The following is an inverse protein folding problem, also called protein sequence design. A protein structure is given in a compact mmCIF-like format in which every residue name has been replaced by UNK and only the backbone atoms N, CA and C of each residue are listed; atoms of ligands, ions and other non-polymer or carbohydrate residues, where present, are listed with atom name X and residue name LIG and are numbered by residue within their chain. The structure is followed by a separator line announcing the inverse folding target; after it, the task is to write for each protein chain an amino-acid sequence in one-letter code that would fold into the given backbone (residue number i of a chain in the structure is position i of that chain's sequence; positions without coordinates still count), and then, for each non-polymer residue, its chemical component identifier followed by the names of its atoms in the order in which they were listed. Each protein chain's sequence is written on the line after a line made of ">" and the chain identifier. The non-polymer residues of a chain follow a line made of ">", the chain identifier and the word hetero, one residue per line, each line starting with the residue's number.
data_IF_531569002102
#
_entry.id   IF_531569002102
#
_cell.length_a   1.000
_cell.length_b   1.000
_cell.length_c   1.000
_cell.angle_alpha   90.00
_cell.angle_beta   90.00
_cell.angle_gamma   90.00
#
_symmetry.space_group_name_H-M   'P 1'
#
loop_
_entity.id
_entity.type
_entity.pdbx_description
1 polymer ?
#
# COMPACT_ATOMS: atom_id res chain seq x y z
N UNK A 1 73.22 6.86 7.91
CA UNK A 1 72.59 7.22 7.08
C UNK A 1 71.69 5.97 6.13
N UNK A 2 71.92 4.99 6.96
CA UNK A 2 70.90 3.55 6.55
C UNK A 2 69.67 3.27 7.64
N UNK A 3 69.68 3.87 8.37
CA UNK A 3 68.27 4.05 8.84
C UNK A 3 66.89 4.68 8.23
N UNK A 4 67.32 6.20 7.18
CA UNK A 4 66.11 6.61 6.70
C UNK A 4 65.52 5.58 5.11
N UNK A 5 66.34 4.74 4.68
CA UNK A 5 65.95 3.66 3.98
C UNK A 5 65.13 3.04 4.50
N UNK A 6 65.39 2.53 5.63
CA UNK A 6 64.77 1.12 5.88
C UNK A 6 63.43 1.23 6.56
N UNK A 7 63.32 2.98 6.99
CA UNK A 7 62.02 3.38 7.29
C UNK A 7 60.90 3.57 6.56
N UNK A 8 61.55 4.23 5.12
CA UNK A 8 60.79 4.64 4.36
C UNK A 8 60.10 3.46 3.51
N UNK A 9 60.62 2.12 3.58
CA UNK A 9 60.55 0.48 2.68
C UNK A 9 59.72 -0.06 3.84
N UNK A 10 59.36 0.38 4.89
CA UNK A 10 58.25 -0.28 6.10
C UNK A 10 57.16 0.42 6.20
N UNK A 11 57.48 1.37 5.63
CA UNK A 11 56.00 2.42 5.63
C UNK A 11 55.24 2.42 4.11
N UNK A 12 56.34 2.34 2.63
CA UNK A 12 55.87 1.88 1.51
C UNK A 12 54.97 0.47 1.03
N UNK A 13 55.41 -0.51 2.16
CA UNK A 13 54.87 -1.88 2.05
C UNK A 13 53.82 -1.85 2.96
N UNK A 14 53.49 -1.55 4.18
CA UNK A 14 52.01 -1.47 5.00
C UNK A 14 51.22 -0.32 3.95
N UNK A 15 51.79 0.72 3.76
CA UNK A 15 50.66 1.50 2.51
C UNK A 15 50.06 0.48 1.80
N UNK A 16 50.97 -0.17 0.92
CA UNK A 16 50.58 -1.27 -0.05
C UNK A 16 49.66 -2.78 -0.22
N UNK A 17 49.39 -2.67 1.37
CA UNK A 17 49.38 -3.63 2.06
C UNK A 17 47.34 -2.89 2.47
N UNK A 18 47.50 -2.09 2.97
CA UNK A 18 46.26 -1.31 3.13
C UNK A 18 45.60 -0.98 1.59
N UNK A 19 46.32 -0.60 0.93
CA UNK A 19 45.71 -0.03 -0.76
C UNK A 19 44.84 -1.58 -0.98
N UNK A 20 45.87 -2.73 -1.27
CA UNK A 20 45.20 -3.48 -1.43
C UNK A 20 43.78 -4.67 -0.92
N UNK A 21 44.25 -4.27 0.41
CA UNK A 21 42.51 -4.67 1.55
C UNK A 21 41.81 -3.99 1.20
N UNK A 22 41.99 -2.40 1.02
CA UNK A 22 41.00 -1.65 0.86
C UNK A 22 40.19 -1.91 -0.95
N UNK A 23 41.13 -2.18 -1.34
CA UNK A 23 39.96 -2.55 -2.74
C UNK A 23 39.88 -3.69 -2.57
N UNK A 24 40.05 -4.89 -2.04
CA UNK A 24 39.62 -5.83 -1.58
C UNK A 24 38.03 -5.73 -0.83
N UNK A 25 38.00 -4.98 0.41
CA UNK A 25 37.00 -4.54 0.82
C UNK A 25 36.15 -3.65 0.13
N UNK A 26 36.54 -2.81 -0.72
CA UNK A 26 35.38 -2.28 -2.09
C UNK A 26 34.76 -3.07 -2.92
N UNK A 27 35.81 -4.09 -3.25
CA UNK A 27 35.28 -5.32 -4.36
C UNK A 27 33.61 -6.04 -3.61
N UNK A 28 34.07 -6.31 -2.34
CA UNK A 28 32.87 -7.09 -1.74
C UNK A 28 31.64 -6.07 -1.72
N UNK A 29 30.54 -6.28 -1.66
CA UNK A 29 29.14 -5.88 -1.48
C UNK A 29 28.44 -6.25 0.00
N UNK A 30 29.20 -5.40 0.94
CA UNK A 30 28.67 -5.92 2.15
C UNK A 30 27.05 -4.51 2.81
N UNK A 31 26.03 -4.73 2.64
CA UNK A 31 24.92 -4.10 2.72
C UNK A 31 24.11 -4.18 4.24
N UNK A 32 23.98 -3.78 4.87
CA UNK A 32 22.79 -4.33 5.75
C UNK A 32 21.43 -3.94 5.40
N UNK A 33 20.95 -4.69 6.15
CA UNK A 33 19.39 -4.94 5.89
C UNK A 33 18.81 -3.76 6.30
N UNK A 34 18.04 -3.73 5.90
CA UNK A 34 17.14 -2.21 5.62
C UNK A 34 16.09 -2.15 7.46
N UNK A 35 16.12 -1.09 8.69
CA UNK A 35 15.56 -1.24 9.13
C UNK A 35 13.97 -0.93 9.25
N UNK A 36 13.21 -0.45 10.48
CA UNK A 36 12.20 0.38 11.01
C UNK A 36 11.98 1.45 12.16
N UNK A 37 12.11 2.58 11.73
CA UNK A 37 11.91 3.07 13.14
C UNK A 37 10.72 2.45 14.20
N UNK A 38 11.45 2.54 15.59
CA UNK A 38 10.49 2.17 16.51
C UNK A 38 10.44 0.56 16.11
N UNK A 39 10.87 -0.47 15.62
CA UNK A 39 10.99 -1.83 15.49
C UNK A 39 12.33 -2.47 15.58
N UNK A 40 11.88 -3.46 16.49
CA UNK A 40 13.24 -3.97 16.65
C UNK A 40 14.24 -4.49 15.48
N UNK A 41 16.20 -4.09 15.65
CA UNK A 41 16.48 -4.22 14.46
C UNK A 41 17.65 -5.78 14.46
N UNK A 42 17.94 -6.18 14.46
CA UNK A 42 19.13 -7.09 14.23
C UNK A 42 19.89 -7.78 12.90
N UNK A 43 20.91 -7.51 12.91
CA UNK A 43 21.32 -8.20 11.96
C UNK A 43 23.12 -8.30 12.29
N UNK A 44 23.68 -9.59 11.95
CA UNK A 44 24.68 -10.46 11.69
C UNK A 44 25.46 -9.65 11.29
N UNK A 45 26.95 -9.13 11.80
CA UNK A 45 27.85 -8.35 10.79
C UNK A 45 29.41 -9.33 11.68
N UNK A 46 30.17 -10.19 10.75
CA UNK A 46 30.72 -11.25 10.92
C UNK A 46 31.82 -10.42 10.05
N UNK A 47 32.55 -9.68 10.27
CA UNK A 47 33.93 -9.09 9.23
C UNK A 47 35.00 -10.44 9.34
N UNK A 48 35.60 -11.49 9.97
CA UNK A 48 36.17 -11.84 9.91
C UNK A 48 35.99 -13.15 9.15
N UNK A 49 34.63 -13.41 8.83
CA UNK A 49 34.31 -14.29 7.84
C UNK A 49 34.11 -13.51 6.35
N UNK A 50 34.43 -11.92 6.21
CA UNK A 50 34.30 -11.66 5.17
C UNK A 50 35.58 -11.01 4.94
N UNK A 51 36.74 -10.74 5.50
CA UNK A 51 38.25 -10.43 5.22
C UNK A 51 38.83 -11.05 6.71
N UNK A 52 39.77 -12.28 6.26
CA UNK A 52 40.47 -13.31 7.57
C UNK A 52 41.81 -12.63 8.11
N UNK A 53 41.70 -11.08 7.57
CA UNK A 53 43.48 -10.05 7.83
C UNK A 53 42.58 -8.90 8.92
N UNK A 54 41.09 -8.76 8.79
CA UNK A 54 40.89 -8.06 10.14
C UNK A 54 40.54 -8.58 11.52
N UNK A 55 40.90 -8.02 12.24
CA UNK A 55 40.79 -8.43 13.83
C UNK A 55 39.94 -7.96 14.62
N UNK A 56 39.70 -6.55 14.38
CA UNK A 56 38.65 -6.13 15.38
C UNK A 56 37.77 -4.78 14.04
N UNK A 57 36.72 -4.50 14.53
CA UNK A 57 35.58 -3.73 13.49
C UNK A 57 34.66 -2.88 14.47
N UNK A 58 35.05 -1.75 14.26
CA UNK A 58 34.20 -0.82 14.92
C UNK A 58 32.98 0.08 14.04
N UNK A 59 32.08 0.57 14.67
CA UNK A 59 31.11 1.32 13.85
C UNK A 59 30.57 2.71 14.17
N UNK A 60 30.87 3.99 13.71
CA UNK A 60 30.29 5.22 13.58
C UNK A 60 29.55 5.38 13.28
N UNK A 61 28.74 6.29 14.06
CA UNK A 61 26.98 6.66 13.46
C UNK A 61 26.24 5.67 14.08
N UNK A 62 25.61 4.48 14.43
CA UNK A 62 25.20 3.51 14.45
C UNK A 62 24.22 4.25 15.81
N UNK A 63 25.11 4.51 16.85
CA UNK A 63 24.47 5.59 18.22
C UNK A 63 23.53 6.58 17.90
N UNK A 64 23.62 7.18 16.79
CA UNK A 64 23.39 8.70 16.21
C UNK A 64 21.23 8.28 16.07
N UNK A 65 21.35 6.55 16.02
CA UNK A 65 20.43 6.12 15.48
C UNK A 65 19.59 5.24 16.47
N UNK A 66 20.09 4.69 16.93
CA UNK A 66 19.45 4.32 18.38
C UNK A 66 19.92 2.80 18.11
N UNK A 67 21.38 2.30 17.25
CA UNK A 67 21.86 1.06 17.33
C UNK A 67 22.76 0.70 17.75
N UNK A 68 23.06 -0.28 18.30
CA UNK A 68 24.69 -0.42 18.51
C UNK A 68 25.22 -2.12 18.37
N UNK A 69 26.55 -2.06 17.81
CA UNK A 69 27.21 -3.16 17.08
C UNK A 69 28.29 -3.51 18.68
N UNK A 70 27.69 -5.18 18.97
CA UNK A 70 28.47 -5.95 20.53
C UNK A 70 29.58 -6.40 19.63
N UNK A 71 30.68 -6.26 19.75
CA UNK A 71 31.60 -7.26 19.35
C UNK A 71 31.27 -8.77 19.60
N UNK A 72 30.91 -9.04 20.29
CA UNK A 72 31.11 -10.43 21.42
C UNK A 72 30.04 -11.50 20.49
N UNK A 73 28.66 -11.21 20.48
CA UNK A 73 27.94 -11.56 19.23
C UNK A 73 28.17 -11.30 17.73
N UNK A 74 28.74 -10.67 17.54
CA UNK A 74 29.33 -10.04 15.96
C UNK A 74 27.51 -9.42 15.65
N UNK A 75 27.34 -8.40 15.81
CA UNK A 75 25.53 -8.56 15.91
C UNK A 75 25.47 -6.71 15.83
N UNK A 76 24.85 -6.27 15.08
CA UNK A 76 24.12 -5.12 15.00
C UNK A 76 22.69 -5.00 15.38
N UNK A 77 22.58 -4.12 16.70
CA UNK A 77 20.98 -4.41 17.13
C UNK A 77 20.69 -3.38 17.90
N UNK A 78 19.76 -3.16 18.05
CA UNK A 78 18.71 -2.32 19.01
C UNK A 78 17.35 -2.10 18.16
N UNK A 79 16.75 -0.46 18.49
CA UNK A 79 15.59 -0.04 17.91
C UNK A 79 15.73 1.26 17.38
N UNK A 80 16.02 1.63 15.87
CA UNK A 80 16.02 2.69 15.10
C UNK A 80 15.05 3.70 15.84
N UNK A 81 15.89 4.86 16.17
CA UNK A 81 14.41 6.17 16.71
C UNK A 81 14.51 7.29 15.25
N UNK A 82 15.17 7.00 13.88
CA UNK A 82 14.94 8.00 13.18
C UNK A 82 15.24 7.65 11.75
N UNK A 83 14.56 7.66 10.93
CA UNK A 83 13.92 7.47 9.92
C UNK A 83 14.74 7.97 8.68
N UNK A 84 15.27 7.86 7.01
CA UNK A 84 16.19 8.16 6.30
C UNK A 84 17.45 7.19 6.09
N UNK A 85 18.08 7.67 5.07
CA UNK A 85 19.91 7.26 4.86
C UNK A 85 20.62 7.17 5.41
N UNK A 86 20.80 6.51 6.81
CA UNK A 86 21.99 7.14 7.69
C UNK A 86 23.91 6.38 6.92
N UNK A 87 24.41 7.25 6.85
CA UNK A 87 25.46 7.07 6.73
C UNK A 87 26.46 6.58 7.88
N UNK A 88 27.01 5.05 7.90
CA UNK A 88 27.61 4.65 8.88
C UNK A 88 29.67 4.72 7.99
N UNK A 89 30.07 4.99 9.36
CA UNK A 89 31.39 4.59 9.26
C UNK A 89 31.98 3.70 9.66
N UNK A 90 32.58 2.48 8.77
CA UNK A 90 32.86 0.99 9.47
C UNK A 90 34.82 1.43 9.58
N UNK A 91 34.92 1.07 10.74
CA UNK A 91 36.60 1.09 11.00
C UNK A 91 37.02 -0.21 11.34
N UNK A 92 38.08 -0.52 10.92
CA UNK A 92 38.82 -2.10 10.53
C UNK A 92 40.46 -1.94 11.25
N UNK A 93 40.12 -2.94 12.44
CA UNK A 93 41.70 -3.20 11.80
C UNK A 93 42.25 -4.38 11.65
N UNK A 94 43.04 -4.58 11.44
CA UNK A 94 43.97 -5.78 10.71
C UNK A 94 44.46 -6.29 12.19
N UNK A 95 45.06 -7.64 11.95
CA UNK A 95 45.74 -8.29 13.01
C UNK A 95 47.35 -7.67 13.12
N UNK A 96 47.71 -7.04 11.99
CA UNK A 96 49.23 -6.87 12.48
C UNK A 96 49.15 -5.49 12.61
N UNK A 97 48.12 -4.97 13.27
CA UNK A 97 47.77 -3.21 13.42
C UNK A 97 48.21 -2.88 14.35
N UNK A 98 48.99 -1.75 14.55
CA UNK A 98 49.67 -1.16 16.19
C UNK A 98 49.18 0.15 16.33
N UNK A 99 49.27 0.57 17.31
CA UNK A 99 48.75 1.43 18.32
C UNK A 99 48.90 2.81 17.80
N UNK A 100 48.49 3.70 17.53
CA UNK A 100 48.90 4.90 16.54
C UNK A 100 48.70 5.09 15.04
N UNK A 101 48.69 3.72 14.22
CA UNK A 101 48.58 3.81 12.89
C UNK A 101 47.14 4.25 12.31
N UNK A 102 47.15 4.87 11.38
CA UNK A 102 45.58 4.81 10.52
C UNK A 102 44.75 3.72 10.08
N UNK A 103 43.88 3.84 10.42
CA UNK A 103 42.48 3.12 10.55
C UNK A 103 42.17 3.02 9.42
N UNK A 104 41.48 1.91 8.34
CA UNK A 104 41.13 1.29 7.18
C UNK A 104 39.67 1.77 7.71
N UNK A 105 38.93 3.04 6.77
CA UNK A 105 37.39 3.23 7.12
C UNK A 105 36.37 2.95 5.39
N UNK A 106 35.64 2.36 5.53
CA UNK A 106 34.27 2.31 4.99
C UNK A 106 33.31 3.10 5.07
N UNK A 107 32.21 3.75 4.61
CA UNK A 107 31.38 4.45 4.52
C UNK A 107 30.00 3.00 4.25
N UNK A 108 28.76 2.69 4.48
CA UNK A 108 28.21 1.85 4.52
C UNK A 108 26.97 3.03 4.62
N UNK A 109 25.80 2.82 3.59
CA UNK A 109 23.81 3.13 3.91
C UNK A 109 23.67 2.13 4.79
N UNK A 110 22.67 2.42 5.80
CA UNK A 110 21.91 1.81 6.32
C UNK A 110 20.44 2.86 6.00
N UNK A 111 19.38 2.36 5.62
CA UNK A 111 18.31 2.55 5.29
C UNK A 111 17.41 1.99 6.45
N UNK A 112 16.74 3.08 7.16
CA UNK A 112 15.67 2.79 8.25
C UNK A 112 14.53 3.42 7.91
N UNK A 113 13.02 2.43 7.43
CA UNK A 113 11.77 2.93 6.90
C UNK A 113 10.99 3.54 7.93
N UNK A 114 10.67 4.63 7.59
CA UNK A 114 9.30 5.38 8.90
C UNK A 114 8.49 4.91 9.00
N UNK A 115 7.77 4.90 10.12
CA UNK A 115 6.77 4.06 10.45
C UNK A 115 5.36 4.69 9.14
N UNK A 116 4.82 4.02 8.41
CA UNK A 116 4.03 4.52 7.36
C UNK A 116 2.44 4.78 8.10
N UNK A 117 2.67 4.93 9.59
CA UNK A 117 1.50 5.58 9.86
C UNK A 117 1.65 6.87 10.44
N UNK A 118 2.58 7.38 10.59
CA UNK A 118 3.36 8.14 10.87
C UNK A 118 3.24 9.32 9.91
N UNK A 119 3.46 9.00 8.56
CA UNK A 119 3.37 8.92 7.66
C UNK A 119 1.71 9.19 6.99
N UNK A 120 0.61 9.22 8.42
CA UNK A 120 -0.55 9.50 7.33
C UNK A 120 -0.75 10.66 7.74
N UNK A 121 -1.36 11.25 6.87
CA UNK A 121 -2.12 12.73 6.76
C UNK A 121 -3.27 12.87 6.36
N UNK A 122 -4.08 13.39 6.61
CA UNK A 122 -5.81 13.09 6.58
C UNK A 122 -5.78 14.93 6.71
N UNK A 123 -5.62 15.71 5.73
CA UNK A 123 -6.03 17.35 5.40
C UNK A 123 -7.29 17.48 5.09
N UNK A 124 -8.00 18.35 5.55
CA UNK A 124 -9.16 18.73 5.89
C UNK A 124 -9.42 19.56 4.16
N UNK A 125 -10.11 18.79 3.10
CA UNK A 125 -10.49 19.30 1.74
C UNK A 125 -10.97 20.63 1.77
N UNK A 126 -10.85 21.53 1.11
CA UNK A 126 -11.07 23.11 1.02
C UNK A 126 -12.76 23.00 0.66
N UNK A 127 -13.51 23.72 1.04
CA UNK A 127 -15.08 23.56 0.69
C UNK A 127 -15.57 24.83 -0.61
N UNK A 128 -14.59 25.54 -0.79
CA UNK A 128 -14.74 26.51 -1.51
C UNK A 128 -14.33 25.99 -3.66
N UNK A 129 -13.81 24.63 -3.18
CA UNK A 129 -12.89 24.44 -4.88
C UNK A 129 -14.77 23.71 -5.39
N UNK A 130 -14.10 24.32 -7.04
CA UNK A 130 -15.25 23.42 -7.86
C UNK A 130 -15.38 21.86 -7.77
N UNK A 131 -16.60 21.88 -7.72
CA UNK A 131 -17.59 20.53 -7.60
C UNK A 131 -16.75 19.66 -6.20
N UNK A 132 -17.15 20.61 -5.26
CA UNK A 132 -16.99 20.10 -4.03
C UNK A 132 -17.65 18.76 -3.26
N UNK A 133 -16.91 17.44 -3.17
CA UNK A 133 -17.61 17.06 -2.42
C UNK A 133 -17.07 16.18 -0.69
N UNK A 134 -17.66 16.01 -0.01
CA UNK A 134 -17.41 15.40 1.64
C UNK A 134 -16.35 14.69 1.43
N UNK A 135 -15.42 14.14 2.34
CA UNK A 135 -14.48 13.13 2.40
C UNK A 135 -14.77 11.67 2.93
N UNK A 136 -16.02 11.86 3.37
CA UNK A 136 -17.14 10.34 3.41
C UNK A 136 -18.06 11.09 3.06
N UNK A 137 -18.90 9.92 2.15
CA UNK A 137 -20.31 9.79 2.41
C UNK A 137 -20.60 8.40 2.88
N UNK A 138 -22.23 8.30 2.83
CA UNK A 138 -22.73 6.88 3.15
C UNK A 138 -24.26 7.07 2.36
N UNK A 139 -25.03 6.05 2.44
CA UNK A 139 -26.11 5.96 2.38
C UNK A 139 -26.80 4.87 2.78
N UNK A 140 -28.22 4.78 2.90
CA UNK A 140 -29.26 3.94 3.47
C UNK A 140 -30.34 3.51 2.60
N UNK A 141 -30.53 2.84 2.34
CA UNK A 141 -32.27 2.60 1.46
C UNK A 141 -33.33 1.55 2.31
N UNK A 142 -34.27 1.40 3.09
CA UNK A 142 -34.74 0.51 3.66
C UNK A 142 -36.10 -0.01 2.50
N UNK A 143 -35.80 -1.51 2.37
CA UNK A 143 -36.49 -2.10 1.25
C UNK A 143 -37.86 -2.49 1.62
N UNK A 144 -39.22 -1.70 1.75
CA UNK A 144 -40.22 -2.41 2.37
C UNK A 144 -40.33 -3.75 1.77
N UNK A 145 -40.74 -4.52 2.25
CA UNK A 145 -41.53 -5.93 1.78
C UNK A 145 -43.57 -5.43 1.99
N UNK A 146 -44.05 -5.85 1.61
CA UNK A 146 -45.61 -5.84 1.70
C UNK A 146 -45.93 -6.28 2.64
N UNK A 147 -46.62 -5.71 3.67
CA UNK A 147 -47.41 -6.68 4.52
C UNK A 147 -48.23 -7.84 4.30
N UNK A 148 -48.02 -9.06 4.05
CA UNK A 148 -48.85 -10.16 3.78
C UNK A 148 -50.10 -10.16 4.55
N UNK A 149 -51.45 -9.83 4.03
CA UNK A 149 -52.45 -10.01 4.73
C UNK A 149 -52.76 -11.31 4.77
N UNK A 150 -53.22 -11.98 5.64
CA UNK A 150 -53.24 -13.61 5.91
C UNK A 150 -55.12 -13.77 5.64
N UNK A 151 -55.35 -13.54 4.00
CA UNK A 151 -56.71 -13.96 3.93
C UNK A 151 -56.33 -15.55 2.68
N UNK A 152 -56.65 -16.68 3.71
CA UNK A 152 -56.90 -18.18 3.08
C UNK A 152 -55.83 -18.46 3.23
N UNK A 153 -55.78 -19.35 4.16
CA UNK A 153 -55.06 -21.03 4.42
C UNK A 153 -53.99 -21.53 3.65
N UNK A 154 -52.90 -20.51 2.18
CA UNK A 154 -51.95 -20.72 1.93
C UNK A 154 -50.65 -19.76 2.68
N UNK A 155 -49.33 -20.32 3.61
CA UNK A 155 -48.46 -20.08 3.70
C UNK A 155 -47.90 -18.80 2.73
N UNK A 156 -47.92 -18.00 2.15
CA UNK A 156 -47.04 -17.44 1.21
C UNK A 156 -45.46 -17.05 1.60
N UNK A 157 -44.62 -17.75 1.10
CA UNK A 157 -43.27 -17.76 1.63
C UNK A 157 -43.02 -16.02 1.66
N UNK A 158 -42.84 -15.26 2.87
CA UNK A 158 -42.46 -14.21 3.15
C UNK A 158 -41.19 -13.38 2.71
N UNK A 159 -41.30 -12.87 1.20
CA UNK A 159 -40.46 -12.40 0.16
C UNK A 159 -39.59 -11.19 1.17
N UNK A 160 -38.70 -11.66 1.51
CA UNK A 160 -37.37 -10.43 2.38
C UNK A 160 -37.00 -9.08 1.68
N UNK A 161 -37.00 -8.74 1.79
CA UNK A 161 -36.61 -7.05 1.27
C UNK A 161 -35.73 -6.37 1.96
N UNK A 162 -34.16 -6.53 0.97
CA UNK A 162 -32.65 -6.41 1.71
C UNK A 162 -32.31 -5.15 1.80
N UNK A 163 -32.24 -4.49 2.53
CA UNK A 163 -32.13 -2.89 2.74
C UNK A 163 -30.66 -2.92 2.04
N UNK A 164 -30.19 -2.02 1.63
CA UNK A 164 -29.10 -1.23 0.78
C UNK A 164 -27.68 -0.27 1.69
N UNK A 165 -27.05 -0.37 1.69
CA UNK A 165 -25.82 0.44 2.27
C UNK A 165 -25.02 0.80 1.38
N UNK A 166 -24.19 1.65 1.47
CA UNK A 166 -23.08 2.30 0.61
C UNK A 166 -23.01 3.18 1.46
N UNK A 167 -20.73 3.21 1.25
CA UNK A 167 -20.37 4.17 2.23
C UNK A 167 -19.03 4.10 1.29
N UNK A 168 -18.76 5.40 1.41
CA UNK A 168 -17.24 5.89 0.36
C UNK A 168 -16.35 6.81 1.46
N UNK A 169 -15.27 6.83 1.38
CA UNK A 169 -14.48 7.51 1.96
C UNK A 169 -12.87 7.70 0.95
N UNK A 170 -12.60 8.44 1.29
CA UNK A 170 -11.30 9.77 0.63
C UNK A 170 -10.33 8.51 0.56
N UNK A 171 -9.64 8.13 -0.54
CA UNK A 171 -7.79 7.47 -0.68
C UNK A 171 -6.79 8.24 0.39
N UNK A 172 -5.84 7.65 0.26
CA UNK A 172 -4.86 7.73 1.19
C UNK A 172 -4.38 9.10 0.49
N UNK A 173 -4.07 8.83 -0.97
CA UNK A 173 -3.35 10.20 -1.20
C UNK A 173 -4.11 11.33 -1.34
N UNK A 174 -5.50 11.12 -1.34
CA UNK A 174 -6.28 12.59 -1.37
C UNK A 174 -5.91 13.16 -0.22
N UNK A 175 -6.48 12.07 1.15
CA UNK A 175 -6.12 12.72 2.34
C UNK A 175 -4.68 13.64 2.52
N UNK A 176 -4.09 12.96 2.20
CA UNK A 176 -2.62 13.34 1.92
C UNK A 176 -2.55 15.14 1.43
N UNK A 177 -3.21 15.26 0.63
CA UNK A 177 -2.80 16.13 -0.46
C UNK A 177 -4.21 17.21 -0.05
N UNK A 178 -5.30 17.21 1.11
CA UNK A 178 -6.19 17.66 0.55
C UNK A 178 -7.54 17.85 0.00
N UNK A 179 -7.36 16.75 -0.86
CA UNK A 179 -8.39 16.46 -2.24
C UNK A 179 -9.75 15.64 -1.55
N UNK A 180 -10.50 16.25 -2.44
CA UNK A 180 -11.66 16.13 -2.05
C UNK A 180 -11.55 14.16 -2.38
N UNK A 181 -12.77 13.33 -1.97
CA UNK A 181 -12.85 11.98 -2.88
C UNK A 181 -13.10 12.12 -4.33
N UNK A 182 -12.83 11.24 -5.10
CA UNK A 182 -12.70 11.41 -6.30
C UNK A 182 -14.26 10.21 -6.87
N UNK A 183 -14.14 8.73 -5.89
CA UNK A 183 -15.53 8.26 -6.74
C UNK A 183 -16.95 8.76 -5.83
N UNK A 184 -18.24 8.11 -6.67
CA UNK A 184 -19.07 8.35 -6.39
C UNK A 184 -19.96 6.79 -6.18
N UNK A 185 -21.44 6.96 -5.26
CA UNK A 185 -22.04 6.05 -5.59
C UNK A 185 -23.37 6.34 -5.28
N UNK A 186 -24.50 5.43 -5.98
CA UNK A 186 -26.22 5.73 -5.90
C UNK A 186 -26.77 4.86 -5.74
N UNK A 187 -27.83 4.93 -4.88
CA UNK A 187 -29.12 3.74 -4.29
C UNK A 187 -30.28 4.02 -5.07
N UNK A 188 -30.39 2.87 -5.78
CA UNK A 188 -32.20 2.83 -6.04
C UNK A 188 -32.80 1.58 -5.71
N UNK A 189 -33.82 1.91 -4.95
CA UNK A 189 -35.38 0.11 -5.00
C UNK A 189 -36.52 1.09 -5.30
N UNK A 190 -37.04 0.65 -6.38
CA UNK A 190 -38.17 0.77 -6.68
C UNK A 190 -38.98 -0.40 -5.98
N UNK A 191 -40.00 0.24 -5.33
CA UNK A 191 -41.03 -0.55 -4.80
C UNK A 191 -41.86 -1.12 -5.45
N UNK A 192 -42.09 -0.82 -6.69
CA UNK A 192 -43.14 -1.36 -7.23
C UNK A 192 -42.87 -2.60 -8.39
N UNK A 193 -41.79 -2.74 -8.41
CA UNK A 193 -41.01 -3.68 -9.48
C UNK A 193 -39.94 -4.50 -8.55
N UNK A 194 -39.86 -4.42 -7.22
CA UNK A 194 -39.49 -5.06 -6.55
C UNK A 194 -37.63 -5.23 -7.16
N UNK A 195 -37.40 -4.39 -7.89
CA UNK A 195 -35.57 -4.27 -8.37
C UNK A 195 -34.66 -3.18 -7.40
N UNK A 196 -33.72 -3.62 -7.27
CA UNK A 196 -32.81 -3.00 -6.77
C UNK A 196 -31.40 -2.26 -8.04
N UNK A 197 -31.24 -1.53 -7.97
CA UNK A 197 -30.16 -0.51 -8.65
C UNK A 197 -29.36 0.04 -7.84
N UNK A 198 -27.92 -0.60 -7.97
CA UNK A 198 -26.54 -0.08 -7.06
C UNK A 198 -25.69 0.90 -8.31
N UNK A 199 -25.50 1.67 -8.74
CA UNK A 199 -24.00 2.16 -9.24
C UNK A 199 -23.43 2.63 -7.82
N UNK A 200 -21.67 2.11 -8.62
CA UNK A 200 -20.49 2.70 -7.79
C UNK A 200 -19.72 2.83 -9.34
N UNK A 201 -19.03 4.15 -9.27
CA UNK A 201 -17.53 4.40 -9.95
C UNK A 201 -16.93 4.58 -9.18
N UNK A 202 -15.69 4.37 -9.90
CA UNK A 202 -14.35 5.27 -9.40
C UNK A 202 -13.77 6.41 -10.20
N UNK A 203 -13.38 7.43 -9.49
CA UNK A 203 -12.92 8.49 -10.71
C UNK A 203 -11.42 8.77 -10.88
N UNK A 204 -11.02 8.55 -12.20
CA UNK A 204 -9.76 8.63 -12.21
C UNK A 204 -8.90 9.35 -11.45
N UNK A 205 -8.24 9.30 -10.53
CA UNK A 205 -7.18 10.49 -9.73
C UNK A 205 -6.51 11.22 -11.00
N UNK A 206 -5.75 10.98 -11.68
CA UNK A 206 -5.26 12.06 -12.77
C UNK A 206 -6.32 12.60 -13.77
N UNK A 207 -7.54 12.44 -13.49
CA UNK A 207 -8.80 13.49 -14.72
C UNK A 207 -8.75 14.75 -13.54
N UNK A 208 -8.53 15.96 -13.76
CA UNK A 208 -9.03 16.89 -13.00
C UNK A 208 -10.44 16.90 -12.60
N UNK A 209 -11.02 16.48 -13.27
CA UNK A 209 -12.63 16.67 -12.91
C UNK A 209 -13.63 15.26 -12.70
N UNK A 210 -12.65 14.69 -12.25
CA UNK A 210 -12.59 12.69 -12.25
C UNK A 210 -14.18 12.79 -10.99
N UNK A 211 -14.15 13.05 -9.97
CA UNK A 211 -15.24 13.55 -8.95
C UNK A 211 -16.56 13.83 -9.86
N UNK A 212 -16.71 14.66 -10.79
CA UNK A 212 -18.07 15.01 -11.12
C UNK A 212 -18.04 13.70 -12.19
N UNK A 213 -17.08 13.33 -12.78
CA UNK A 213 -17.18 12.34 -13.96
C UNK A 213 -17.78 11.16 -13.35
N UNK A 214 -17.33 10.85 -12.13
CA UNK A 214 -17.96 9.61 -11.45
C UNK A 214 -19.46 10.06 -10.87
N UNK A 215 -19.56 11.22 -10.15
CA UNK A 215 -21.06 12.03 -9.95
C UNK A 215 -21.85 11.40 -11.17
N UNK A 216 -21.84 11.83 -11.98
CA UNK A 216 -22.50 12.06 -13.45
C UNK A 216 -22.62 10.35 -13.58
N UNK A 217 -21.82 9.54 -13.87
CA UNK A 217 -21.83 8.13 -14.52
C UNK A 217 -23.20 7.54 -13.36
N UNK A 218 -22.89 7.31 -12.01
CA UNK A 218 -23.37 7.13 -11.22
C UNK A 218 -24.70 7.39 -11.24
N UNK A 219 -25.34 9.03 -11.34
CA UNK A 219 -26.94 9.16 -11.88
C UNK A 219 -27.07 8.77 -12.88
N UNK A 220 -26.61 9.11 -13.98
CA UNK A 220 -26.40 8.46 -15.32
C UNK A 220 -27.28 7.28 -15.45
N UNK A 221 -26.23 6.54 -15.17
CA UNK A 221 -26.91 5.13 -14.66
C UNK A 221 -28.33 4.34 -14.03
N UNK A 222 -28.05 5.15 -12.93
CA UNK A 222 -29.34 4.98 -12.26
C UNK A 222 -30.94 5.16 -13.05
N UNK A 223 -31.08 6.19 -13.38
CA UNK A 223 -31.90 6.87 -14.62
C UNK A 223 -31.96 6.01 -15.82
N UNK A 224 -30.87 5.34 -16.49
CA UNK A 224 -30.84 4.84 -17.75
C UNK A 224 -31.40 3.23 -17.25
N UNK A 225 -31.07 2.20 -16.01
CA UNK A 225 -31.52 0.99 -15.58
C UNK A 225 -32.87 1.31 -14.54
N UNK A 226 -33.52 2.60 -14.28
CA UNK A 226 -34.59 2.75 -14.26
C UNK A 226 -35.86 2.55 -15.38
N UNK A 227 -35.20 3.35 -15.90
CA UNK A 227 -36.14 3.57 -17.60
C UNK A 227 -36.37 2.16 -18.11
N UNK A 228 -35.17 1.67 -18.00
CA UNK A 228 -34.71 0.06 -18.96
C UNK A 228 -35.80 -0.92 -18.53
N UNK A 229 -35.24 -1.24 -17.09
CA UNK A 229 -36.06 -2.25 -16.05
C UNK A 229 -37.56 -1.94 -16.06
N UNK A 230 -38.31 -0.28 -16.08
CA UNK A 230 -39.54 -0.26 -16.31
C UNK A 230 -40.25 -0.59 -17.84
N UNK A 231 -39.34 -0.53 -18.52
CA UNK A 231 -40.32 -1.09 -19.86
C UNK A 231 -39.71 -2.62 -20.53
N UNK A 232 -39.16 -3.12 -19.71
CA UNK A 232 -39.12 -4.52 -20.35
C UNK A 232 -38.96 -5.54 -19.13
N UNK A 233 -39.39 -5.12 -17.97
CA UNK A 233 -40.27 -5.42 -16.71
C UNK A 233 -40.75 -6.80 -16.99
N UNK A 234 -41.89 -6.55 -17.68
CA UNK A 234 -42.99 -8.27 -17.66
C UNK A 234 -41.78 -9.31 -18.51
N UNK A 235 -41.41 -8.60 -19.86
CA UNK A 235 -39.92 -9.45 -20.81
C UNK A 235 -38.98 -10.47 -19.91
N UNK A 236 -38.17 -9.14 -18.92
CA UNK A 236 -37.48 -9.65 -18.57
C UNK A 236 -37.72 -10.75 -17.12
N UNK A 237 -38.56 -10.51 -16.11
CA UNK A 237 -39.12 -11.43 -15.30
C UNK A 237 -39.57 -12.89 -16.01
N UNK A 238 -40.10 -12.67 -17.23
CA UNK A 238 -40.15 -13.95 -17.84
C UNK A 238 -39.30 -15.04 -18.06
N UNK A 239 -38.04 -14.11 -18.54
CA UNK A 239 -36.93 -14.90 -18.95
C UNK A 239 -36.15 -15.02 -17.96
N UNK A 240 -36.42 -14.31 -17.07
CA UNK A 240 -35.90 -14.71 -15.45
C UNK A 240 -36.52 -16.43 -15.36
N UNK A 241 -37.76 -16.16 -14.91
CA UNK A 241 -38.44 -17.29 -14.72
C UNK A 241 -38.01 -18.68 -15.33
N UNK A 242 -38.01 -18.66 -16.81
CA UNK A 242 -37.40 -19.35 -17.89
C UNK A 242 -36.17 -20.07 -17.39
N UNK A 243 -35.05 -19.06 -17.28
CA UNK A 243 -34.05 -19.63 -16.99
C UNK A 243 -33.33 -20.45 -16.06
N UNK A 244 -34.68 -19.97 -14.33
CA UNK A 244 -34.42 -20.74 -13.08
C UNK A 244 -35.69 -21.77 -13.50
N UNK A 245 -35.86 -22.00 -14.41
CA UNK A 245 -36.95 -23.73 -14.84
C UNK A 245 -35.94 -24.33 -15.28
N UNK A 246 -35.18 -23.77 -16.93
CA UNK A 246 -34.35 -24.55 -17.32
C UNK A 246 -33.03 -23.52 -17.84
N UNK A 247 -31.64 -24.06 -17.16
CA UNK A 247 -30.44 -23.19 -17.15
C UNK A 247 -29.74 -23.70 -18.76
N UNK A 248 -30.32 -23.68 -19.65
CA UNK A 248 -29.98 -23.68 -20.71
C UNK A 248 -29.32 -23.11 -21.35
N UNK A 249 -28.01 -22.58 -22.33
CA UNK A 249 -27.29 -21.85 -22.98
C UNK A 249 -28.19 -20.74 -23.56
N UNK A 250 -29.37 -21.43 -24.03
CA UNK A 250 -30.10 -20.35 -24.94
C UNK A 250 -30.90 -19.72 -24.15
N UNK A 251 -31.67 -20.02 -22.75
CA UNK A 251 -32.07 -18.91 -22.05
C UNK A 251 -31.09 -18.60 -21.30
N UNK A 252 -30.12 -18.71 -21.12
CA UNK A 252 -28.92 -18.18 -20.15
C UNK A 252 -28.59 -16.66 -21.11
N UNK A 253 -28.57 -17.23 -22.83
CA UNK A 253 -28.12 -16.04 -23.61
C UNK A 253 -29.41 -14.60 -23.62
N UNK A 254 -30.83 -14.67 -23.67
CA UNK A 254 -31.93 -14.41 -23.98
C UNK A 254 -31.89 -13.74 -22.66
N UNK A 255 -32.09 -14.20 -21.54
CA UNK A 255 -31.78 -13.18 -20.14
C UNK A 255 -30.61 -12.70 -20.10
N UNK A 256 -29.47 -12.36 -20.69
CA UNK A 256 -28.47 -11.98 -20.83
C UNK A 256 -28.36 -11.02 -21.69
N UNK A 257 -29.12 -10.83 -22.66
CA UNK A 257 -28.99 -10.20 -24.11
C UNK A 257 -30.25 -8.54 -23.40
N UNK A 258 -31.04 -9.39 -22.85
CA UNK A 258 -32.17 -8.19 -21.78
C UNK A 258 -31.40 -7.69 -20.69
N UNK A 259 -30.51 -8.39 -19.95
CA UNK A 259 -30.07 -7.65 -18.66
C UNK A 259 -28.90 -6.45 -19.39
N UNK A 260 -28.18 -6.90 -20.45
CA UNK A 260 -27.51 -6.04 -21.36
C UNK A 260 -27.71 -4.82 -22.25
N UNK A 261 -29.18 -4.60 -22.62
CA UNK A 261 -29.91 -3.77 -22.64
C UNK A 261 -30.46 -2.72 -21.27
N UNK A 262 -30.99 -3.44 -20.35
CA UNK A 262 -30.89 -2.61 -19.41
C UNK A 262 -29.31 -2.16 -18.72
N UNK A 263 -28.69 -2.52 -18.39
CA UNK A 263 -27.46 -2.11 -17.71
C UNK A 263 -26.65 -1.23 -18.65
N UNK A 264 -26.49 -0.88 -19.94
CA UNK A 264 -25.77 -0.01 -21.02
C UNK A 264 -24.98 -1.06 -21.89
N UNK A 265 -24.52 -1.42 -22.68
CA UNK A 265 -22.93 -1.48 -23.42
C UNK A 265 -21.61 -0.57 -23.95
#
# INVERSE_FOLDING_TARGET
>A
MKQGAEFQGDSDKEKAKNDALEATIKGKHTTLPNGKVNQEYHSSFNIAELFPEIEEVDFVGLENIGLAYQPETKEISGTPTKAGDHKITTNYKRKDWEEGKPLLTREITLIINPDPRLLWKNLETPKDIEYYKPDEDKAFVKATSPKTSATGGRRQKKQVSKNMVAASQRGRSHAHEGKARDDDFKLFFDKSLKWYIMAVADGAGSAKYSRRGSQIACETVIDVCREKITELYKTFEFQISEFQKNKSDENRKKTGDLLYEIIGT
#
